data_IF_129094671666
#
_entry.id   IF_129094671666
#
_cell.length_a   1.000
_cell.length_b   1.000
_cell.length_c   1.000
_cell.angle_alpha   90.00
_cell.angle_beta   90.00
_cell.angle_gamma   90.00
#
_symmetry.space_group_name_H-M   'P 1'
#
loop_
_entity.id
_entity.type
_entity.pdbx_description
1 polymer ?
#
# COMPACT_ATOMS: atom_id res chain seq x y z
N UNK A 1 -29.19 21.50 18.18
CA UNK A 1 -29.91 21.08 18.61
C UNK A 1 -31.30 20.26 18.59
N UNK A 2 -31.79 19.47 17.75
CA UNK A 2 -31.18 18.50 17.27
C UNK A 2 -32.15 18.35 15.93
N UNK A 3 -31.51 17.97 14.86
CA UNK A 3 -31.33 16.25 14.56
C UNK A 3 -32.84 16.04 13.34
N UNK A 4 -32.70 15.64 11.72
CA UNK A 4 -33.41 15.24 10.63
C UNK A 4 -32.71 14.51 10.93
N UNK A 5 -33.49 12.82 11.55
CA UNK A 5 -33.47 11.46 11.34
C UNK A 5 -34.09 11.43 9.82
N UNK A 6 -32.69 10.63 9.32
CA UNK A 6 -32.84 10.19 7.85
C UNK A 6 -32.98 8.73 8.19
N UNK A 7 -34.89 8.92 7.40
CA UNK A 7 -36.09 8.07 7.68
C UNK A 7 -35.03 6.67 6.34
N UNK A 8 -36.08 5.81 6.62
CA UNK A 8 -35.35 4.57 5.94
C UNK A 8 -35.35 4.72 4.29
N UNK A 9 -34.57 3.75 3.57
CA UNK A 9 -34.79 3.85 1.86
C UNK A 9 -35.89 3.11 2.15
N UNK A 10 -37.05 4.00 0.80
CA UNK A 10 -38.16 3.44 0.32
C UNK A 10 -37.32 2.30 -0.80
N UNK A 11 -37.29 1.16 -0.47
CA UNK A 11 -37.39 0.33 -2.00
C UNK A 11 -38.72 0.25 -2.46
N UNK A 12 -38.86 0.91 -3.98
CA UNK A 12 -39.45 0.45 -5.00
C UNK A 12 -40.68 -0.82 -5.04
N UNK A 13 -41.37 -0.45 -4.61
CA UNK A 13 -42.19 -1.94 -5.14
C UNK A 13 -42.39 -2.56 -6.33
N UNK A 14 -41.66 -3.03 -6.85
CA UNK A 14 -41.85 -3.82 -8.28
C UNK A 14 -42.97 -4.57 -7.95
N UNK A 15 -43.81 -4.49 -9.25
CA UNK A 15 -45.65 -5.19 -9.49
C UNK A 15 -45.11 -6.34 -9.84
N UNK A 16 -43.83 -7.07 -9.89
CA UNK A 16 -43.86 -8.44 -10.51
C UNK A 16 -42.14 -8.53 -9.76
N UNK A 17 -41.92 -9.88 -8.70
CA UNK A 17 -40.80 -10.08 -8.47
C UNK A 17 -40.31 -10.85 -9.62
N UNK A 18 -39.17 -11.08 -10.57
CA UNK A 18 -38.55 -12.11 -11.20
C UNK A 18 -38.19 -12.98 -11.48
N UNK A 19 -38.98 -13.69 -10.11
CA UNK A 19 -39.10 -15.38 -9.83
C UNK A 19 -39.86 -15.71 -8.44
N UNK A 20 -41.29 -16.69 -8.58
CA UNK A 20 -41.72 -16.73 -7.41
C UNK A 20 -41.55 -17.70 -6.39
N UNK A 21 -39.88 -17.22 -6.08
CA UNK A 21 -38.94 -18.52 -5.55
C UNK A 21 -39.36 -17.91 -4.06
N UNK A 22 -39.61 -16.67 -3.63
CA UNK A 22 -39.89 -16.21 -2.29
C UNK A 22 -41.26 -16.67 -1.66
N UNK A 23 -42.25 -17.26 -2.20
CA UNK A 23 -43.14 -18.23 -2.05
C UNK A 23 -43.14 -19.42 -2.11
N UNK A 24 -41.91 -20.25 -2.59
CA UNK A 24 -41.67 -21.59 -2.54
C UNK A 24 -40.89 -21.97 -1.09
N UNK A 25 -40.34 -21.53 -0.59
CA UNK A 25 -39.44 -21.49 1.13
C UNK A 25 -39.09 -20.58 1.84
N UNK A 26 -40.35 -21.11 2.82
CA UNK A 26 -40.02 -20.06 3.89
C UNK A 26 -38.35 -20.22 4.50
N UNK A 27 -38.21 -18.71 4.65
CA UNK A 27 -36.72 -18.30 4.78
C UNK A 27 -35.85 -18.06 3.39
N UNK A 28 -36.21 -18.29 2.48
CA UNK A 28 -35.59 -17.66 1.18
C UNK A 28 -36.26 -15.99 0.60
N UNK A 29 -35.21 -15.50 1.81
CA UNK A 29 -35.27 -13.96 1.66
C UNK A 29 -34.17 -13.46 2.78
N UNK A 30 -32.83 -12.97 1.95
CA UNK A 30 -31.52 -12.31 2.45
C UNK A 30 -31.33 -12.88 4.28
N UNK A 31 -30.90 -13.84 4.30
CA UNK A 31 -29.63 -14.67 4.76
C UNK A 31 -28.81 -14.45 3.66
N UNK A 32 -28.77 -12.69 3.29
CA UNK A 32 -27.46 -12.34 2.90
C UNK A 32 -26.66 -12.77 4.40
N UNK A 33 -25.40 -13.70 3.91
CA UNK A 33 -24.59 -14.21 4.23
C UNK A 33 -23.92 -12.94 4.23
N UNK A 34 -24.00 -11.64 5.21
CA UNK A 34 -23.08 -10.65 5.04
C UNK A 34 -21.47 -11.36 5.13
N UNK A 35 -21.14 -11.70 4.24
CA UNK A 35 -19.48 -12.24 3.49
C UNK A 35 -19.24 -10.81 4.31
N UNK A 36 -18.42 -10.60 5.38
CA UNK A 36 -18.14 -9.35 5.98
C UNK A 36 -16.42 -8.89 4.92
N UNK A 37 -17.36 -8.70 3.98
CA UNK A 37 -16.69 -7.97 2.81
C UNK A 37 -15.37 -7.79 3.09
N UNK A 38 -14.93 -6.69 4.36
CA UNK A 38 -13.88 -6.30 4.98
C UNK A 38 -12.68 -7.32 5.51
N UNK A 39 -13.33 -8.19 5.61
CA UNK A 39 -12.83 -9.49 6.31
C UNK A 39 -12.09 -10.30 5.20
N UNK A 40 -13.01 -10.38 4.32
CA UNK A 40 -12.38 -10.99 2.85
C UNK A 40 -11.57 -10.34 2.48
N UNK A 41 -11.38 -9.19 2.04
CA UNK A 41 -10.21 -7.84 1.46
C UNK A 41 -9.16 -7.93 2.46
N UNK A 42 -9.23 -8.41 4.19
CA UNK A 42 -8.43 -8.75 4.64
C UNK A 42 -7.59 -10.12 4.79
N UNK A 43 -8.27 -11.17 4.24
CA UNK A 43 -7.83 -11.81 4.12
C UNK A 43 -7.35 -12.58 2.85
N UNK A 44 -7.57 -11.58 1.85
CA UNK A 44 -7.06 -11.63 0.59
C UNK A 44 -5.68 -10.63 0.04
N UNK A 45 -5.56 -9.47 0.65
CA UNK A 45 -4.29 -8.99 1.04
C UNK A 45 -3.86 -9.62 1.82
N UNK A 46 -3.82 -9.96 2.67
CA UNK A 46 -2.67 -11.12 3.23
C UNK A 46 -2.05 -12.16 2.47
N UNK A 47 -2.74 -12.73 1.95
CA UNK A 47 -2.60 -14.16 1.20
C UNK A 47 -1.44 -13.53 -0.36
N UNK A 48 -2.41 -11.76 -1.04
CA UNK A 48 -1.85 -11.84 -2.19
C UNK A 48 -0.52 -10.87 -1.58
N UNK A 49 -0.22 -10.26 -0.35
CA UNK A 49 1.34 -10.00 -0.08
C UNK A 49 2.28 -10.51 0.09
N UNK A 50 1.88 -12.36 0.68
CA UNK A 50 2.61 -13.40 0.86
C UNK A 50 3.15 -13.48 -0.59
N UNK A 51 2.03 -13.62 -1.54
CA UNK A 51 2.46 -14.11 -2.75
C UNK A 51 3.01 -13.76 -3.25
N UNK A 52 3.18 -12.55 -3.26
CA UNK A 52 3.95 -11.08 -4.56
C UNK A 52 5.60 -11.40 -3.94
N UNK A 53 5.34 -11.34 -2.53
CA UNK A 53 7.19 -11.33 -1.37
C UNK A 53 7.94 -12.50 -2.08
N UNK A 54 7.16 -13.70 -1.64
CA UNK A 54 7.74 -14.97 -2.18
C UNK A 54 8.27 -14.81 -3.77
N UNK A 55 7.46 -14.56 -4.29
CA UNK A 55 7.67 -14.08 -5.84
C UNK A 55 8.98 -13.11 -6.31
N UNK A 56 8.84 -12.03 -5.42
CA UNK A 56 10.29 -10.98 -5.60
C UNK A 56 11.28 -12.00 -4.60
N UNK A 57 11.28 -12.19 -3.87
CA UNK A 57 12.41 -13.41 -3.43
C UNK A 57 13.15 -14.12 -4.20
N UNK A 58 12.00 -15.51 -4.74
CA UNK A 58 12.05 -16.25 -6.22
C UNK A 58 13.17 -15.30 -7.54
N UNK A 59 13.18 -14.02 -7.28
CA UNK A 59 14.03 -13.54 -8.80
C UNK A 59 15.46 -13.42 -8.19
N UNK A 60 16.36 -13.65 -9.33
CA UNK A 60 17.83 -14.34 -9.20
C UNK A 60 18.53 -13.09 -8.62
N UNK A 61 19.51 -12.95 -7.62
CA UNK A 61 20.22 -11.64 -7.56
C UNK A 61 20.57 -10.95 -8.41
N UNK A 62 21.56 -11.53 -9.30
CA UNK A 62 22.15 -10.53 -10.67
C UNK A 62 20.71 -9.87 -11.42
N UNK A 63 19.32 -10.55 -11.60
CA UNK A 63 18.77 -10.26 -12.04
C UNK A 63 17.69 -8.60 -11.69
N UNK A 64 17.52 -9.40 -10.21
CA UNK A 64 17.01 -8.26 -9.42
C UNK A 64 18.11 -7.09 -8.99
N UNK A 65 19.34 -6.78 -9.20
CA UNK A 65 20.54 -5.79 -9.43
C UNK A 65 19.90 -4.87 -10.57
N UNK A 66 20.16 -5.73 -11.61
CA UNK A 66 19.92 -5.15 -13.10
C UNK A 66 18.57 -4.57 -13.54
N UNK A 67 17.46 -5.16 -12.37
CA UNK A 67 16.32 -4.09 -12.53
C UNK A 67 16.31 -2.79 -11.83
N UNK A 68 16.92 -2.96 -10.28
CA UNK A 68 17.12 -1.83 -9.32
C UNK A 68 18.21 -0.69 -9.86
N UNK A 69 18.67 -1.82 -10.79
CA UNK A 69 20.08 -0.23 -11.48
C UNK A 69 18.83 0.52 -12.67
N UNK A 70 18.07 -0.46 -13.54
CA UNK A 70 17.27 0.41 -14.55
C UNK A 70 15.94 1.56 -13.85
N UNK A 71 15.12 0.43 -13.12
CA UNK A 71 14.62 1.65 -11.96
C UNK A 71 15.49 2.83 -11.35
N UNK A 72 16.56 2.66 -11.26
CA UNK A 72 17.60 4.34 -10.40
C UNK A 72 17.19 4.90 -11.79
N UNK A 73 17.90 4.04 -12.51
CA UNK A 73 18.18 5.75 -13.94
C UNK A 73 16.69 5.99 -14.81
N UNK A 74 15.78 5.14 -14.16
CA UNK A 74 14.59 6.04 -14.84
C UNK A 74 13.94 6.96 -13.77
N UNK A 75 14.45 6.51 -12.23
CA UNK A 75 13.97 7.64 -11.22
C UNK A 75 14.83 8.94 -11.52
N UNK A 76 16.40 8.99 -11.97
CA UNK A 76 16.98 10.25 -12.82
C UNK A 76 16.34 10.64 -13.13
N UNK A 77 15.88 10.67 -14.64
CA UNK A 77 15.21 11.46 -15.60
C UNK A 77 13.74 11.82 -14.86
N UNK A 78 13.13 10.94 -13.96
CA UNK A 78 11.88 11.15 -13.70
C UNK A 78 12.21 12.51 -12.62
N UNK A 79 12.46 12.13 -11.61
CA UNK A 79 13.16 13.50 -10.65
C UNK A 79 13.39 14.74 -11.34
N UNK A 80 14.44 14.42 -12.30
CA UNK A 80 15.26 15.91 -12.36
C UNK A 80 16.22 16.20 -11.81
N UNK A 81 16.23 17.66 -11.69
CA UNK A 81 17.03 18.32 -10.53
C UNK A 81 17.17 18.24 -8.98
N UNK A 82 17.42 17.73 -8.59
CA UNK A 82 17.62 17.68 -7.13
C UNK A 82 18.20 18.13 -5.78
N UNK A 83 18.97 19.10 -6.80
CA UNK A 83 19.80 20.52 -5.92
C UNK A 83 19.25 21.34 -5.15
N UNK A 84 18.76 21.74 -3.46
CA UNK A 84 18.51 22.15 -2.96
C UNK A 84 16.99 21.38 -2.32
N UNK A 85 16.76 20.61 -2.83
CA UNK A 85 15.32 19.75 -2.93
C UNK A 85 15.73 18.16 -1.91
N UNK A 86 14.59 18.34 -1.01
CA UNK A 86 14.04 16.74 -0.07
C UNK A 86 13.62 15.94 -0.73
N UNK A 87 14.38 14.99 -1.31
CA UNK A 87 13.29 13.48 -1.56
C UNK A 87 12.94 12.55 -0.62
N UNK A 88 12.14 11.76 -0.56
CA UNK A 88 11.84 10.95 0.62
C UNK A 88 12.36 9.62 -0.23
N UNK A 89 12.11 8.83 0.51
CA UNK A 89 13.14 7.24 0.67
C UNK A 89 12.43 6.61 1.04
N UNK A 90 12.86 4.89 0.97
CA UNK A 90 12.32 3.92 2.08
C UNK A 90 13.90 3.06 1.93
N UNK A 91 13.95 2.27 2.95
CA UNK A 91 15.38 1.31 3.27
C UNK A 91 14.73 -0.05 2.46
N UNK A 92 15.25 -0.70 2.03
CA UNK A 92 14.40 -1.84 1.39
C UNK A 92 14.27 -2.96 1.70
N UNK A 93 13.21 -3.54 1.47
CA UNK A 93 12.50 -4.74 2.50
C UNK A 93 12.18 -5.67 1.45
N UNK A 94 12.85 -7.03 1.94
CA UNK A 94 12.10 -8.31 1.28
C UNK A 94 12.43 -8.42 -0.16
N UNK A 95 13.51 -8.38 -0.93
CA UNK A 95 13.89 -8.43 -2.52
C UNK A 95 13.64 -7.10 -3.01
N UNK A 96 13.19 -6.19 -2.47
CA UNK A 96 12.90 -4.82 -3.20
C UNK A 96 13.86 -4.29 -3.57
N UNK A 97 13.86 -3.29 -4.79
CA UNK A 97 14.73 -2.45 -5.71
C UNK A 97 15.67 -1.88 -4.41
N UNK A 98 16.62 -2.06 -4.60
CA UNK A 98 18.27 -1.04 -3.60
C UNK A 98 18.14 -0.03 -4.17
N UNK A 99 17.22 0.81 -3.81
CA UNK A 99 17.81 2.51 -4.12
C UNK A 99 18.42 3.24 -3.59
N UNK A 100 19.72 2.57 -2.64
CA UNK A 100 20.46 3.26 -1.31
C UNK A 100 21.29 3.95 -1.81
N UNK A 101 22.05 3.07 -3.20
CA UNK A 101 23.29 4.04 -3.92
C UNK A 101 22.90 5.29 -5.10
N UNK A 102 21.39 4.93 -5.52
CA UNK A 102 21.00 5.96 -6.11
C UNK A 102 20.61 7.64 -4.56
N UNK A 103 20.58 7.10 -3.65
CA UNK A 103 19.82 8.04 -2.59
C UNK A 103 21.22 8.70 -2.32
N UNK A 104 22.00 7.96 -2.21
CA UNK A 104 23.91 8.82 -2.28
C UNK A 104 24.07 9.78 -3.03
N UNK A 105 23.74 9.00 -4.89
CA UNK A 105 24.04 10.05 -5.13
C UNK A 105 22.87 11.12 -5.42
N UNK A 106 21.46 11.36 -5.20
CA UNK A 106 20.99 12.47 -5.00
C UNK A 106 21.80 13.47 -4.06
N UNK A 107 22.20 12.75 -2.89
CA UNK A 107 23.16 13.94 -2.17
C UNK A 107 24.36 14.38 -2.26
N UNK A 108 24.93 13.50 -3.21
CA UNK A 108 25.83 13.96 -4.02
C UNK A 108 25.91 15.50 -4.97
N UNK A 109 24.53 15.10 -5.67
CA UNK A 109 23.80 16.36 -6.39
C UNK A 109 23.65 17.62 -5.98
N UNK A 110 23.61 17.47 -4.22
CA UNK A 110 23.34 18.69 -3.92
C UNK A 110 21.49 18.47 -2.95
N UNK A 111 21.10 17.29 -3.42
CA UNK A 111 19.18 17.26 -2.40
C UNK A 111 19.60 16.47 -1.54
N UNK A 112 18.36 16.19 -0.74
CA UNK A 112 18.71 15.77 0.81
C UNK A 112 18.07 14.67 0.64
N UNK A 113 18.06 13.16 1.32
CA UNK A 113 17.07 11.95 1.75
C UNK A 113 16.86 11.85 2.76
N UNK A 114 15.32 11.98 2.93
CA UNK A 114 14.34 12.04 4.00
C UNK A 114 13.91 10.43 4.19
N UNK A 115 14.13 9.41 5.25
CA UNK A 115 13.66 7.99 5.46
C UNK A 115 12.52 8.41 6.49
N UNK A 116 11.32 6.85 6.26
CA UNK A 116 10.38 7.36 7.27
C UNK A 116 10.82 6.28 8.54
N UNK A 117 10.26 6.92 9.54
CA UNK A 117 10.46 6.40 11.18
C UNK A 117 8.96 6.24 11.72
N UNK A 118 9.25 5.06 12.31
CA UNK A 118 7.56 5.08 12.69
C UNK A 118 7.97 4.76 14.47
N UNK A 119 7.10 6.29 14.35
CA UNK A 119 6.92 6.31 15.90
C UNK A 119 6.25 5.81 17.00
N UNK A 120 4.74 5.29 16.51
CA UNK A 120 3.95 4.30 16.72
C UNK A 120 3.54 3.52 16.21
N UNK A 121 3.05 2.34 16.41
CA UNK A 121 1.77 1.47 15.58
C UNK A 121 0.56 2.27 15.34
N UNK A 122 0.08 2.45 14.62
CA UNK A 122 -1.13 3.03 14.24
C UNK A 122 -0.82 4.35 13.81
N UNK A 123 0.13 5.41 14.13
CA UNK A 123 0.47 6.73 14.33
C UNK A 123 0.97 7.31 12.68
N UNK A 124 1.05 8.14 12.23
CA UNK A 124 1.68 8.95 10.89
C UNK A 124 2.95 8.80 11.05
N UNK A 125 4.07 8.72 9.93
CA UNK A 125 5.20 8.52 10.23
C UNK A 125 5.96 9.85 9.71
N UNK A 126 7.10 9.83 10.82
CA UNK A 126 7.69 11.38 10.68
C UNK A 126 9.16 10.37 9.73
N UNK A 127 9.64 11.55 9.04
CA UNK A 127 10.79 11.70 7.95
C UNK A 127 11.61 12.32 8.75
N UNK A 128 12.99 11.52 8.73
CA UNK A 128 13.93 12.59 9.28
C UNK A 128 14.94 11.98 7.92
N UNK A 129 15.83 13.19 7.90
CA UNK A 129 16.98 13.82 7.47
C UNK A 129 18.29 12.43 7.14
N UNK A 130 18.44 11.83 6.37
CA UNK A 130 19.60 10.78 6.07
C UNK A 130 20.60 11.26 5.47
N UNK A 131 22.28 11.01 5.83
CA UNK A 131 22.86 10.86 4.79
C UNK A 131 24.04 9.46 5.16
N UNK A 132 25.12 9.44 4.45
CA UNK A 132 25.67 8.18 4.67
C UNK A 132 26.72 7.78 5.91
N UNK A 133 26.51 7.07 6.69
CA UNK A 133 26.87 6.92 7.96
C UNK A 133 26.71 7.64 9.27
N UNK A 134 25.05 7.57 8.98
CA UNK A 134 24.29 7.99 10.34
C UNK A 134 23.66 6.74 10.83
N UNK A 135 23.47 6.60 12.07
CA UNK A 135 23.01 5.55 12.82
C UNK A 135 22.02 4.95 12.12
N UNK A 136 21.62 3.87 12.13
CA UNK A 136 20.62 3.61 11.30
C UNK A 136 19.32 2.72 12.66
N UNK A 137 18.90 2.50 13.09
CA UNK A 137 17.59 1.53 14.19
C UNK A 137 16.73 0.52 13.59
N UNK A 138 16.73 -0.63 13.86
CA UNK A 138 15.88 -0.88 13.64
C UNK A 138 14.01 -0.85 13.57
N UNK A 139 13.50 -0.15 12.31
CA UNK A 139 11.89 0.03 12.92
C UNK A 139 11.07 -0.71 13.24
N UNK A 140 9.79 -0.98 13.88
CA UNK A 140 8.93 -1.82 14.35
C UNK A 140 8.61 -2.74 13.43
#
# INVERSE_FOLDING_TARGET
MPDQEDGPLETQEYASPPCYMHELVPGYGADSIAQDTWSDVCRWRKAERKRLIDERLAVDPEERLAKSLRIASALDLAVGRVSGRIVSGYWPFRGEPDLRNWAIRVIERGGRIALPVVIKKGWPLEFRIWGPGDPLERGM
#
